data_IF_264591930915
#
_entry.id   IF_264591930915
#
_cell.length_a   1.000
_cell.length_b   1.000
_cell.length_c   1.000
_cell.angle_alpha   90.00
_cell.angle_beta   90.00
_cell.angle_gamma   90.00
#
_symmetry.space_group_name_H-M   'P 1'
#
loop_
_entity.id
_entity.type
_entity.pdbx_description
1 polymer ?
#
# COMPACT_ATOMS: atom_id res chain seq x y z
N UNK A 1 -18.04 -1.97 -14.78
CA UNK A 1 -18.00 -1.15 -15.74
C UNK A 1 -17.15 0.06 -15.19
N UNK A 2 -17.59 0.79 -14.00
CA UNK A 2 -16.69 2.13 -14.30
C UNK A 2 -15.39 1.82 -13.47
N UNK A 3 -15.06 0.83 -12.72
CA UNK A 3 -14.16 0.35 -12.02
C UNK A 3 -12.83 -0.86 -12.62
N UNK A 4 -13.24 -1.30 -13.83
CA UNK A 4 -12.51 -1.82 -14.41
C UNK A 4 -13.10 -1.66 -16.13
N UNK A 5 -11.59 -1.44 -16.58
CA UNK A 5 -11.92 -1.04 -18.33
C UNK A 5 -11.93 -2.50 -18.89
N UNK A 6 -11.43 -3.67 -18.53
CA UNK A 6 -11.41 -5.17 -19.17
C UNK A 6 -12.76 -5.44 -19.14
N UNK A 7 -13.94 -5.33 -17.93
CA UNK A 7 -15.45 -5.38 -18.05
C UNK A 7 -15.67 -5.60 -19.56
N UNK A 8 -16.68 -6.34 -19.94
CA UNK A 8 -17.04 -6.29 -21.27
C UNK A 8 -18.76 -6.27 -21.23
N UNK A 9 -18.83 -7.36 -20.76
CA UNK A 9 -20.16 -7.57 -20.33
C UNK A 9 -21.05 -7.64 -18.50
N UNK A 10 -22.27 -7.78 -18.31
CA UNK A 10 -22.39 -7.76 -16.70
C UNK A 10 -22.17 -9.62 -16.46
N UNK A 11 -22.50 -10.32 -17.62
CA UNK A 11 -22.57 -11.51 -17.05
C UNK A 11 -21.21 -12.00 -16.75
N UNK A 12 -19.84 -11.23 -17.32
CA UNK A 12 -18.92 -11.80 -17.44
C UNK A 12 -18.25 -11.20 -15.80
N UNK A 13 -19.12 -10.32 -15.25
CA UNK A 13 -18.75 -9.47 -13.94
C UNK A 13 -19.13 -10.40 -13.29
N UNK A 14 -20.83 -11.32 -12.98
CA UNK A 14 -21.31 -12.26 -12.30
C UNK A 14 -20.70 -13.34 -12.56
N UNK A 15 -19.97 -14.19 -13.47
CA UNK A 15 -19.21 -15.18 -13.07
C UNK A 15 -17.89 -15.34 -13.19
N UNK A 16 -17.40 -14.26 -13.59
CA UNK A 16 -15.76 -14.09 -13.66
C UNK A 16 -15.33 -13.39 -12.62
N UNK A 17 -16.19 -12.38 -11.73
CA UNK A 17 -15.50 -11.84 -11.10
C UNK A 17 -15.23 -12.25 -9.49
N UNK A 18 -13.83 -13.02 -9.21
CA UNK A 18 -14.01 -12.84 -7.83
C UNK A 18 -14.13 -12.47 -6.72
N UNK A 19 -14.08 -10.85 -6.56
CA UNK A 19 -13.88 -10.53 -5.72
C UNK A 19 -15.82 -10.01 -5.51
N UNK A 20 -16.18 -10.04 -6.24
CA UNK A 20 -17.89 -10.10 -6.65
C UNK A 20 -18.26 -11.62 -5.64
N UNK A 21 -18.37 -12.18 -5.44
CA UNK A 21 -18.46 -13.83 -5.01
C UNK A 21 -17.99 -13.95 -3.63
N UNK A 22 -16.76 -13.35 -3.47
CA UNK A 22 -16.02 -13.28 -2.39
C UNK A 22 -16.74 -11.73 -1.63
N UNK A 23 -17.09 -11.04 -1.97
CA UNK A 23 -18.33 -9.77 -0.89
C UNK A 23 -19.74 -10.74 -0.79
N UNK A 24 -19.81 -11.28 -1.69
CA UNK A 24 -21.64 -11.97 -1.73
C UNK A 24 -21.60 -13.09 -1.14
N UNK A 25 -20.87 -13.59 -0.49
CA UNK A 25 -20.26 -14.49 0.17
C UNK A 25 -19.95 -14.21 1.59
N UNK A 26 -19.54 -13.39 1.62
CA UNK A 26 -19.49 -12.41 3.16
C UNK A 26 -20.42 -11.97 3.61
N UNK A 27 -21.62 -11.12 2.51
CA UNK A 27 -22.60 -11.01 3.24
C UNK A 27 -23.46 -11.70 4.09
N UNK A 28 -23.45 -12.97 2.83
CA UNK A 28 -24.37 -14.39 3.58
C UNK A 28 -23.41 -14.66 5.24
N UNK A 29 -22.33 -14.79 5.13
CA UNK A 29 -21.51 -15.10 6.32
C UNK A 29 -21.52 -14.58 7.54
N UNK A 30 -21.44 -12.95 7.13
CA UNK A 30 -21.57 -11.84 7.98
C UNK A 30 -23.05 -11.78 8.72
N UNK A 31 -24.18 -11.91 8.08
CA UNK A 31 -25.42 -12.64 8.51
C UNK A 31 -25.60 -13.67 9.82
N UNK A 32 -24.95 -14.84 9.20
CA UNK A 32 -25.04 -15.99 10.40
C UNK A 32 -24.13 -15.27 11.41
N UNK A 33 -22.69 -14.64 11.20
CA UNK A 33 -22.36 -14.34 12.48
C UNK A 33 -23.38 -13.52 13.52
N UNK A 34 -23.96 -12.52 13.26
CA UNK A 34 -24.61 -11.62 13.68
C UNK A 34 -25.89 -12.53 14.28
N UNK A 35 -26.42 -13.68 13.40
CA UNK A 35 -27.06 -14.25 14.18
C UNK A 35 -26.42 -15.78 15.11
N UNK A 36 -24.92 -15.45 15.92
CA UNK A 36 -24.43 -16.44 16.30
C UNK A 36 -23.98 -17.66 16.04
N UNK A 37 -24.36 -18.16 14.43
CA UNK A 37 -24.09 -19.58 14.36
C UNK A 37 -22.74 -18.71 13.15
N UNK A 38 -21.96 -18.48 14.34
CA UNK A 38 -20.36 -18.58 14.13
C UNK A 38 -19.76 -20.04 13.61
N UNK A 39 -20.12 -20.94 14.04
CA UNK A 39 -19.46 -22.20 13.02
C UNK A 39 -19.75 -22.10 11.79
N UNK A 40 -21.24 -22.35 11.35
CA UNK A 40 -21.47 -22.24 9.82
C UNK A 40 -20.69 -20.77 8.82
N UNK A 41 -21.00 -19.89 9.58
CA UNK A 41 -20.43 -18.69 8.83
C UNK A 41 -18.96 -18.88 8.90
N UNK A 42 -18.10 -19.16 9.83
CA UNK A 42 -16.50 -19.36 9.54
C UNK A 42 -16.97 -20.62 8.36
N UNK A 43 -17.14 -22.04 8.50
CA UNK A 43 -17.26 -22.90 7.64
C UNK A 43 -17.64 -22.55 6.24
N UNK A 44 -18.22 -21.52 5.89
CA UNK A 44 -18.79 -20.39 4.75
C UNK A 44 -17.57 -19.73 4.10
N UNK A 45 -17.18 -18.76 4.94
CA UNK A 45 -16.42 -18.30 4.66
C UNK A 45 -14.97 -18.97 4.85
N UNK A 46 -14.07 -20.01 5.00
CA UNK A 46 -13.49 -20.79 4.34
C UNK A 46 -13.74 -21.57 3.47
N UNK A 47 -15.09 -21.88 2.74
CA UNK A 47 -15.24 -22.20 1.90
C UNK A 47 -15.11 -20.97 0.58
N UNK A 48 -15.66 -19.71 0.73
CA UNK A 48 -15.21 -18.53 -0.02
C UNK A 48 -13.86 -18.50 -0.65
N UNK A 49 -13.08 -18.23 0.88
CA UNK A 49 -11.52 -18.50 0.42
C UNK A 49 -10.84 -19.45 -0.29
N UNK A 50 -11.44 -20.74 -0.87
CA UNK A 50 -11.03 -21.71 -1.40
C UNK A 50 -11.38 -21.09 -3.10
N UNK A 51 -12.73 -20.82 -2.77
CA UNK A 51 -13.41 -20.27 -4.47
C UNK A 51 -12.76 -19.34 -5.33
N UNK A 52 -12.41 -18.75 -4.50
CA UNK A 52 -12.28 -16.84 -4.84
C UNK A 52 -10.74 -16.69 -4.56
N UNK A 53 -10.04 -17.13 -3.20
CA UNK A 53 -8.60 -16.63 -3.10
C UNK A 53 -8.49 -15.50 -1.84
N UNK A 54 -9.57 -15.58 -1.57
CA UNK A 54 -10.04 -14.02 -1.07
C UNK A 54 -10.66 -14.54 0.52
N UNK A 55 -9.98 -14.13 1.41
CA UNK A 55 -10.38 -14.14 2.65
C UNK A 55 -10.75 -13.13 3.65
N UNK A 56 -12.15 -12.89 4.27
CA UNK A 56 -12.46 -12.11 4.66
C UNK A 56 -13.09 -13.07 5.98
N UNK A 57 -12.76 -12.44 6.94
CA UNK A 57 -13.18 -13.13 8.48
C UNK A 57 -15.06 -12.10 8.54
N UNK A 58 -15.82 -13.25 8.78
CA UNK A 58 -17.64 -12.75 8.81
C UNK A 58 -17.82 -12.24 9.93
N UNK A 59 -16.89 -11.64 10.86
CA UNK A 59 -17.07 -10.71 11.87
C UNK A 59 -16.58 -8.95 11.58
N UNK A 60 -15.98 -9.33 10.36
CA UNK A 60 -15.44 -8.03 9.82
C UNK A 60 -16.81 -7.35 9.61
N UNK A 61 -16.71 -5.48 9.60
CA UNK A 61 -17.70 -4.80 9.49
C UNK A 61 -17.56 -4.44 8.06
N UNK A 62 -17.91 -4.43 6.52
CA UNK A 62 -17.50 -3.87 5.23
C UNK A 62 -18.88 -2.84 5.19
N UNK A 63 -18.75 -1.70 4.46
CA UNK A 63 -19.74 -1.15 4.07
C UNK A 63 -20.13 -1.18 2.61
N UNK A 64 -20.59 -0.12 1.64
CA UNK A 64 -21.41 -0.01 0.41
C UNK A 64 -20.55 0.15 -0.60
N UNK A 65 -20.22 -0.57 -1.60
CA UNK A 65 -20.04 -0.60 -2.80
C UNK A 65 -18.39 -0.72 -2.68
N UNK A 66 -17.54 -1.53 -1.79
CA UNK A 66 -16.41 -2.15 -1.82
C UNK A 66 -16.13 -2.81 -2.84
N UNK A 67 -14.74 -2.63 -3.65
CA UNK A 67 -14.94 -3.52 -4.63
C UNK A 67 -13.40 -3.97 -4.50
N UNK A 68 -13.31 -5.32 -4.64
CA UNK A 68 -11.89 -5.91 -4.89
C UNK A 68 -11.64 -6.31 -5.96
N UNK A 69 -10.57 -5.34 -6.49
CA UNK A 69 -9.97 -5.91 -7.94
C UNK A 69 -9.14 -7.22 -7.94
N UNK A 70 -8.62 -8.04 -9.12
CA UNK A 70 -7.90 -9.04 -8.76
C UNK A 70 -8.10 -10.51 -7.76
N UNK A 71 -8.14 -9.56 -6.49
CA UNK A 71 -8.32 -10.15 -4.73
C UNK A 71 -7.63 -11.59 -4.44
N UNK A 72 -6.62 -11.74 -5.51
CA UNK A 72 -6.04 -13.46 -5.09
C UNK A 72 -4.82 -12.62 -3.54
N UNK A 73 -4.97 -13.68 -2.45
CA UNK A 73 -4.61 -13.11 -1.82
C UNK A 73 -4.64 -12.43 -0.45
N UNK A 74 -6.11 -11.09 -0.85
CA UNK A 74 -6.68 -10.68 0.19
C UNK A 74 -6.92 -11.53 1.39
N UNK A 75 -7.05 -10.86 2.67
CA UNK A 75 -7.10 -10.79 4.13
C UNK A 75 -7.65 -9.88 4.27
N UNK A 76 -8.81 -10.22 5.15
CA UNK A 76 -9.76 -9.47 5.76
C UNK A 76 -10.27 -9.65 6.94
N UNK A 77 -9.65 -9.38 8.37
CA UNK A 77 -9.08 -9.71 9.63
C UNK A 77 -10.69 -9.80 10.79
N UNK A 78 -10.68 -10.06 11.50
CA UNK A 78 -12.16 -10.40 12.46
C UNK A 78 -12.55 -9.17 12.61
N UNK A 79 -12.02 -8.27 13.32
CA UNK A 79 -12.40 -6.82 13.69
C UNK A 79 -11.91 -5.50 12.81
N UNK A 80 -11.54 -5.81 11.49
CA UNK A 80 -11.31 -5.06 10.07
C UNK A 80 -12.81 -4.10 10.10
N UNK A 81 -12.80 -2.59 9.99
CA UNK A 81 -13.96 -1.81 9.86
C UNK A 81 -13.44 -1.45 8.53
N UNK A 82 -14.35 -1.48 7.55
CA UNK A 82 -14.84 -0.99 5.96
C UNK A 82 -15.52 0.07 5.80
N UNK A 83 -15.42 1.27 5.41
CA UNK A 83 -16.59 2.15 4.77
C UNK A 83 -16.85 2.14 3.60
N UNK A 84 -16.93 2.92 3.10
CA UNK A 84 -17.93 2.75 1.51
C UNK A 84 -17.66 3.31 0.50
N UNK A 85 -16.80 2.87 -0.37
CA UNK A 85 -16.34 3.63 -1.56
C UNK A 85 -14.95 2.99 -1.94
N UNK A 86 -14.41 2.06 -0.98
CA UNK A 86 -13.30 1.54 -0.84
C UNK A 86 -12.78 0.65 -2.30
N UNK A 87 -11.48 0.98 -2.91
CA UNK A 87 -11.03 -0.11 -3.43
C UNK A 87 -9.60 -0.69 -3.38
N UNK A 88 -10.03 -1.86 -3.44
CA UNK A 88 -9.24 -2.77 -2.45
C UNK A 88 -8.39 -3.81 -3.95
N UNK A 89 -6.78 -4.40 -3.98
CA UNK A 89 -6.35 -4.83 -5.18
C UNK A 89 -5.97 -6.30 -4.52
N UNK A 90 -5.41 -7.11 -5.24
CA UNK A 90 -5.02 -7.99 -4.87
C UNK A 90 -3.80 -8.07 -3.39
N UNK A 91 -3.40 -9.31 -2.83
CA UNK A 91 -2.44 -9.56 -1.38
C UNK A 91 -2.71 -8.41 -0.75
N UNK A 92 -3.49 -7.59 -0.58
CA UNK A 92 -4.09 -6.48 0.56
C UNK A 92 -4.49 -7.50 1.89
N UNK A 93 -3.16 -7.16 2.90
CA UNK A 93 -3.91 -7.85 4.50
C UNK A 93 -4.50 -6.36 4.72
N UNK A 94 -5.43 -6.48 5.57
CA UNK A 94 -5.88 -5.53 6.87
C UNK A 94 -5.86 -7.10 8.29
N UNK A 95 -4.20 -6.80 8.61
CA UNK A 95 -3.92 -8.04 10.09
C UNK A 95 -4.01 -7.48 11.79
N UNK A 96 -4.08 -8.08 12.54
CA UNK A 96 -3.75 -7.66 13.81
C UNK A 96 -2.60 -8.07 14.16
N UNK A 97 -2.35 -7.18 14.97
CA UNK A 97 -1.29 -7.35 16.02
C UNK A 97 -1.21 -7.58 17.34
N UNK A 98 -2.52 -8.32 17.73
CA UNK A 98 -2.86 -8.49 19.31
C UNK A 98 -3.25 -9.77 19.30
N UNK A 99 -3.14 -10.44 20.09
CA UNK A 99 -3.72 -11.79 20.68
C UNK A 99 -4.75 -11.53 21.38
N UNK A 100 -5.12 -10.49 21.60
CA UNK A 100 -6.56 -9.94 22.57
C UNK A 100 -7.61 -10.20 21.21
N UNK A 101 -8.89 -10.21 22.03
CA UNK A 101 -10.06 -10.70 21.58
C UNK A 101 -10.63 -9.28 20.92
N UNK A 102 -10.17 -8.03 21.59
CA UNK A 102 -10.89 -6.98 21.48
C UNK A 102 -10.18 -5.99 19.76
N UNK A 103 -10.68 -5.11 19.44
CA UNK A 103 -10.23 -4.39 18.47
C UNK A 103 -8.39 -4.25 18.09
N UNK A 104 -8.34 -5.01 17.46
CA UNK A 104 -6.88 -4.98 16.92
C UNK A 104 -6.57 -5.40 15.27
N UNK A 105 -7.55 -5.26 14.44
CA UNK A 105 -7.77 -4.98 12.80
C UNK A 105 -7.54 -3.79 12.45
N UNK A 106 -7.14 -2.74 11.44
CA UNK A 106 -7.48 -1.84 10.71
C UNK A 106 -8.98 -1.20 10.90
N UNK A 107 -8.79 0.19 10.80
CA UNK A 107 -10.07 0.57 10.34
C UNK A 107 -9.65 1.42 8.97
N UNK A 108 -10.98 1.09 7.95
CA UNK A 108 -10.61 1.99 6.84
C UNK A 108 -12.12 2.96 6.66
N UNK A 109 -11.17 4.34 6.44
CA UNK A 109 -12.51 5.34 5.89
C UNK A 109 -12.98 4.66 4.66
N UNK A 110 -13.98 6.17 4.12
CA UNK A 110 -14.61 6.17 3.23
C UNK A 110 -13.81 6.70 1.82
N UNK A 111 -13.99 5.43 0.39
CA UNK A 111 -13.17 6.18 -0.68
C UNK A 111 -11.40 6.15 -0.61
N UNK A 112 -10.77 5.04 0.16
CA UNK A 112 -9.73 4.86 0.68
C UNK A 112 -9.02 3.82 -0.69
N UNK A 113 -8.28 3.70 -1.29
CA UNK A 113 -7.09 3.19 -2.21
C UNK A 113 -6.42 2.23 -1.74
N UNK A 114 -6.54 0.44 -1.71
CA UNK A 114 -5.42 0.09 -0.98
C UNK A 114 -4.74 -0.61 -2.01
N UNK A 115 -3.55 -0.49 -2.26
CA UNK A 115 -2.35 -1.16 -3.50
C UNK A 115 -2.38 -2.40 -3.82
N UNK A 116 -1.83 -2.87 -4.39
CA UNK A 116 -1.87 -4.35 -4.37
C UNK A 116 -0.58 -4.88 -3.47
N UNK A 117 -0.72 -5.83 -2.93
CA UNK A 117 0.38 -6.41 -1.99
C UNK A 117 0.59 -5.72 -0.71
N UNK A 118 -0.47 -4.37 -0.87
CA UNK A 118 -0.14 -3.79 0.78
C UNK A 118 -0.71 -4.17 2.19
N UNK A 119 0.06 -4.04 3.39
CA UNK A 119 -0.26 -4.64 4.64
C UNK A 119 -0.30 -3.31 5.71
N UNK A 120 -2.03 -3.06 5.98
CA UNK A 120 -2.04 -2.29 7.46
C UNK A 120 -2.27 -3.37 8.34
N UNK A 121 -1.55 -2.89 9.64
CA UNK A 121 -1.42 -4.02 10.80
C UNK A 121 -1.85 -3.32 11.77
N UNK A 122 -2.19 -3.83 12.33
CA UNK A 122 -2.88 -3.35 14.20
C UNK A 122 -4.37 -2.60 14.20
N UNK A 123 -4.72 -1.65 15.14
CA UNK A 123 -6.00 -1.37 15.34
C UNK A 123 -5.80 0.77 14.74
N UNK A 124 -5.06 0.53 13.58
CA UNK A 124 -5.14 1.95 12.85
C UNK A 124 -5.63 2.37 12.26
N UNK A 125 -5.60 3.81 11.97
CA UNK A 125 -7.14 4.40 10.67
C UNK A 125 -6.15 4.71 10.15
N UNK A 126 -7.54 4.57 8.99
CA UNK A 126 -6.70 5.34 7.35
C UNK A 126 -8.25 6.19 7.31
N UNK A 127 -7.67 7.27 7.26
CA UNK A 127 -8.90 8.40 6.91
C UNK A 127 -9.57 8.48 5.73
N UNK A 128 -10.46 8.92 5.34
CA UNK A 128 -11.30 9.53 4.40
C UNK A 128 -10.52 9.61 3.41
N UNK A 129 -10.43 9.20 2.20
CA UNK A 129 -9.80 10.06 0.63
C UNK A 129 -8.12 9.29 0.60
N UNK A 130 -7.68 8.56 1.80
CA UNK A 130 -6.83 7.85 1.92
C UNK A 130 -5.98 7.32 0.75
N UNK A 131 -4.34 6.93 0.55
CA UNK A 131 -4.51 6.11 -0.50
C UNK A 131 -2.94 5.18 0.29
N UNK A 132 -3.04 3.76 0.14
CA UNK A 132 -1.77 2.89 0.29
C UNK A 132 -1.24 2.40 -0.76
N UNK A 133 0.11 2.97 -0.98
CA UNK A 133 0.97 2.63 -2.02
C UNK A 133 1.17 0.69 -2.26
N UNK A 134 1.38 0.29 -3.67
CA UNK A 134 1.46 -1.11 -3.67
C UNK A 134 2.74 -1.41 -2.86
N UNK A 135 2.26 -2.65 -2.10
CA UNK A 135 3.97 -3.36 -1.40
C UNK A 135 3.90 -2.35 0.02
N UNK A 136 3.47 -1.48 0.62
CA UNK A 136 3.21 -0.53 1.26
C UNK A 136 2.64 -1.95 3.01
N UNK A 137 3.80 -1.35 3.69
CA UNK A 137 3.47 -1.45 5.37
C UNK A 137 2.82 -0.65 6.32
N UNK A 138 2.12 -0.06 6.29
CA UNK A 138 1.05 0.34 7.17
C UNK A 138 1.09 0.07 8.82
N UNK A 139 1.52 1.07 9.58
CA UNK A 139 1.38 0.63 11.09
C UNK A 139 1.42 1.74 12.07
N UNK A 140 1.23 2.89 11.37
CA UNK A 140 0.44 4.25 11.88
C UNK A 140 -0.58 4.57 10.98
N UNK A 141 -1.56 5.49 11.80
CA UNK A 141 -2.80 6.19 11.40
C UNK A 141 -2.40 6.90 10.32
N UNK A 142 -3.49 6.88 9.14
CA UNK A 142 -2.90 7.77 7.70
C UNK A 142 -4.21 9.10 8.15
N UNK A 143 -3.67 10.39 7.87
CA UNK A 143 -4.56 11.30 7.64
C UNK A 143 -5.34 10.85 6.28
N UNK A 144 -6.82 11.96 6.66
CA UNK A 144 -7.51 11.61 5.21
C UNK A 144 -6.99 12.45 4.29
N UNK A 145 -7.07 11.78 2.72
CA UNK A 145 -6.61 12.79 2.15
C UNK A 145 -4.68 12.78 1.26
N UNK A 146 -4.01 12.17 2.35
CA UNK A 146 -3.02 11.24 2.91
C UNK A 146 -2.78 10.30 1.43
N UNK A 147 -1.29 10.36 0.72
CA UNK A 147 -1.00 9.07 0.29
C UNK A 147 0.32 8.25 1.48
N UNK A 148 0.39 7.13 1.70
CA UNK A 148 1.52 6.60 2.55
C UNK A 148 2.12 5.75 1.42
N UNK A 149 3.42 5.25 1.37
CA UNK A 149 4.18 4.76 0.83
C UNK A 149 5.18 4.15 1.61
N UNK A 150 6.14 2.63 1.45
CA UNK A 150 7.15 2.25 1.44
C UNK A 150 6.76 1.05 2.62
N UNK A 151 7.90 0.63 3.27
CA UNK A 151 7.95 -0.27 4.62
C UNK A 151 9.49 0.45 5.37
N UNK A 152 8.72 0.64 6.77
CA UNK A 152 7.56 1.17 7.19
C UNK A 152 6.91 2.07 6.36
N UNK A 153 5.65 2.63 6.28
CA UNK A 153 4.96 3.18 5.44
C UNK A 153 5.06 4.77 5.74
N UNK A 154 5.36 5.56 4.92
CA UNK A 154 5.33 6.92 5.31
C UNK A 154 4.38 7.85 4.83
N UNK A 155 3.96 8.91 5.17
CA UNK A 155 3.09 9.93 4.32
C UNK A 155 4.29 10.86 3.94
N UNK A 156 3.83 10.39 2.20
CA UNK A 156 3.84 11.36 1.22
C UNK A 156 3.58 12.73 0.39
N UNK A 157 2.37 12.82 0.70
CA UNK A 157 1.42 13.57 0.63
C UNK A 157 0.10 13.13 1.24
N UNK A 158 -0.28 15.00 1.68
CA UNK A 158 -1.12 15.17 2.97
C UNK A 158 -2.11 16.21 2.34
N UNK A 159 -1.69 16.55 0.88
CA UNK A 159 -3.27 17.24 0.19
C UNK A 159 -4.56 16.92 -0.75
N UNK A 160 -5.18 17.54 -0.60
CA UNK A 160 -6.19 17.18 -1.42
C UNK A 160 -6.21 16.98 -2.71
N UNK A 161 -5.76 15.80 -3.54
CA UNK A 161 -5.67 15.58 -4.83
C UNK A 161 -6.92 15.01 -5.66
N UNK A 162 -6.92 15.40 -6.74
CA UNK A 162 -8.75 14.39 -7.72
C UNK A 162 -8.44 13.33 -8.06
N UNK A 163 -9.00 12.51 -7.36
CA UNK A 163 -8.65 10.80 -7.49
C UNK A 163 -9.01 10.32 -9.00
N UNK A 164 -7.96 10.19 -9.50
CA UNK A 164 -7.87 9.20 -10.63
C UNK A 164 -7.62 8.11 -9.60
N UNK A 165 -8.21 6.78 -9.81
CA UNK A 165 -8.51 5.68 -9.40
C UNK A 165 -7.52 4.56 -9.58
N UNK A 166 -6.50 5.09 -10.78
CA UNK A 166 -5.69 4.16 -11.63
C UNK A 166 -3.98 5.07 -11.09
N UNK A 167 -3.72 6.32 -10.29
CA UNK A 167 -2.52 6.65 -10.38
C UNK A 167 -1.79 5.98 -9.49
N UNK A 168 -1.32 4.75 -10.03
CA UNK A 168 -0.15 3.81 -9.30
C UNK A 168 1.03 3.97 -9.64
N UNK A 169 1.73 4.39 -10.62
CA UNK A 169 2.67 4.53 -11.91
C UNK A 169 3.41 5.97 -11.35
N UNK A 170 2.58 6.69 -10.47
CA UNK A 170 3.48 7.94 -9.89
C UNK A 170 3.46 8.53 -8.53
N UNK A 171 4.29 6.77 -7.98
CA UNK A 171 3.57 7.19 -5.85
C UNK A 171 5.75 7.83 -6.24
N UNK A 172 5.71 9.10 -5.32
CA UNK A 172 6.47 9.45 -4.25
C UNK A 172 7.67 8.36 -3.89
N UNK A 173 8.52 8.64 -4.13
CA UNK A 173 9.43 7.36 -3.60
C UNK A 173 10.55 8.46 -2.61
N UNK A 174 10.24 8.30 -1.20
CA UNK A 174 11.24 9.21 -0.07
C UNK A 174 12.22 8.73 0.34
N UNK A 175 12.92 7.54 -0.30
CA UNK A 175 14.23 7.00 0.09
C UNK A 175 15.03 7.59 -1.10
N UNK A 176 14.36 7.42 -2.23
CA UNK A 176 15.27 7.98 -3.43
C UNK A 176 15.61 9.46 -3.22
N UNK A 177 14.47 9.86 -2.82
CA UNK A 177 14.99 11.52 -2.74
C UNK A 177 15.66 12.36 -1.34
N UNK A 178 15.85 11.44 -0.05
CA UNK A 178 16.59 11.80 0.79
C UNK A 178 18.27 11.05 0.24
N UNK A 179 18.49 9.94 -0.69
CA UNK A 179 19.64 9.72 -0.92
C UNK A 179 20.05 10.77 -1.94
N UNK A 180 18.85 11.05 -3.00
CA UNK A 180 19.27 12.36 -3.77
C UNK A 180 19.86 13.39 -3.17
N UNK A 181 19.02 13.81 -1.76
CA UNK A 181 19.41 14.55 -1.02
C UNK A 181 21.14 14.33 -0.48
N UNK A 182 21.19 13.81 0.14
CA UNK A 182 22.39 13.46 0.65
C UNK A 182 23.70 13.63 -0.45
N UNK A 183 23.30 13.05 -1.70
CA UNK A 183 24.48 12.65 -2.90
C UNK A 183 24.62 14.58 -3.18
N UNK A 184 23.59 15.62 -3.24
CA UNK A 184 23.70 16.95 -3.57
C UNK A 184 25.01 17.27 -2.47
N UNK A 185 24.16 17.42 -1.16
CA UNK A 185 25.10 17.36 0.28
C UNK A 185 26.51 17.38 0.26
N UNK A 186 26.54 15.66 -0.67
CA UNK A 186 27.63 15.96 -0.14
C UNK A 186 28.83 16.60 -1.14
N UNK A 187 28.22 16.51 -2.46
CA UNK A 187 29.20 17.56 -3.76
C UNK A 187 29.25 18.86 -2.97
N UNK A 188 28.38 19.34 -2.61
CA UNK A 188 28.66 20.55 -2.18
C UNK A 188 29.85 20.66 -1.29
N UNK A 189 30.06 19.98 -0.42
CA UNK A 189 30.97 19.69 0.90
C UNK A 189 32.28 19.69 0.08
N UNK A 190 32.01 18.82 -1.24
CA UNK A 190 33.59 17.78 -2.15
C UNK A 190 33.94 19.46 -2.67
N UNK A 191 32.88 20.13 -3.43
CA UNK A 191 33.79 21.53 -3.63
C UNK A 191 33.94 22.46 -2.92
N UNK A 192 33.80 22.55 -1.32
CA UNK A 192 34.03 23.62 -0.83
C UNK A 192 35.30 23.05 0.16
N UNK A 193 35.59 21.79 -0.11
CA UNK A 193 36.51 20.68 0.29
C UNK A 193 38.02 21.15 -0.45
N UNK A 194 37.29 20.92 -1.91
CA UNK A 194 38.61 21.45 -2.67
C UNK A 194 39.22 23.33 -3.16
N UNK A 195 37.95 23.77 -2.41
CA UNK A 195 38.34 25.16 -2.81
C UNK A 195 38.93 26.13 -1.57
N UNK A 196 39.19 24.99 -0.02
CA UNK A 196 39.78 25.48 1.02
C UNK A 196 41.42 24.93 0.48
N UNK A 197 41.60 23.63 -0.24
CA UNK A 197 42.67 23.44 -0.40
C UNK A 197 42.87 24.01 -1.28
N UNK A 198 42.56 24.51 -2.39
CA UNK A 198 43.20 25.33 -3.57
C UNK A 198 43.60 26.85 -2.33
N UNK A 199 42.78 27.48 -1.92
CA UNK A 199 43.25 28.71 -0.96
C UNK A 199 44.27 28.54 0.09
N UNK A 200 44.73 27.16 0.78
CA UNK A 200 45.47 26.84 1.69
C UNK A 200 47.31 25.78 0.61
N UNK A 201 46.99 26.45 -0.27
CA UNK A 201 48.06 25.91 -1.20
C UNK A 201 48.89 24.57 -0.96
N UNK A 202 47.43 23.61 -0.49
CA UNK A 202 47.76 22.45 -0.41
C UNK A 202 47.79 21.22 -2.00
N UNK A 203 49.20 21.49 -2.37
CA UNK A 203 48.97 20.48 -3.48
C UNK A 203 48.24 18.97 -3.86
N UNK A 204 47.43 19.01 -4.09
CA UNK A 204 46.56 17.58 -4.35
C UNK A 204 47.38 16.20 -4.90
N UNK A 205 48.40 15.69 -4.19
CA UNK A 205 48.57 14.86 -4.12
C UNK A 205 47.22 13.60 -5.06
N UNK A 206 46.97 13.06 -6.37
CA UNK A 206 46.24 12.73 -6.66
C UNK A 206 45.95 11.48 -6.27
N UNK A 207 45.62 11.02 -5.34
CA UNK A 207 45.24 10.08 -4.47
C UNK A 207 44.26 9.56 -5.17
N UNK A 208 43.86 8.84 -5.82
CA UNK A 208 43.35 7.54 -7.35
C UNK A 208 42.09 6.58 -6.30
N UNK A 209 41.74 7.81 -5.11
CA UNK A 209 40.36 7.26 -4.30
C UNK A 209 38.90 8.17 -4.69
N UNK A 210 39.64 9.43 -5.56
CA UNK A 210 38.22 10.20 -6.07
C UNK A 210 37.69 9.74 -7.13
N UNK A 211 37.87 8.75 -7.92
CA UNK A 211 37.48 8.51 -8.61
C UNK A 211 36.09 7.56 -8.72
N UNK A 212 34.77 7.63 -8.04
CA UNK A 212 33.71 6.45 -8.47
C UNK A 212 34.34 6.10 -9.72
N UNK A 213 34.35 4.37 -9.78
CA UNK A 213 34.33 3.90 -10.79
C UNK A 213 32.94 3.89 -11.89
N UNK A 214 33.66 3.67 -13.07
CA UNK A 214 32.55 3.61 -13.75
C UNK A 214 31.23 2.92 -13.92
N UNK A 215 31.45 1.49 -13.05
CA UNK A 215 30.18 0.66 -12.52
C UNK A 215 29.41 2.03 -11.11
N UNK A 216 30.02 2.24 -10.38
CA UNK A 216 29.67 2.99 -9.36
C UNK A 216 28.70 4.10 -10.00
N UNK A 217 29.37 5.22 -10.53
CA UNK A 217 28.60 6.21 -11.76
C UNK A 217 27.55 5.86 -12.02
N UNK A 218 27.70 4.63 -12.83
CA UNK A 218 26.49 4.01 -13.55
C UNK A 218 25.46 3.15 -12.59
N UNK A 219 25.41 3.08 -11.55
CA UNK A 219 24.86 2.80 -10.58
C UNK A 219 24.01 3.67 -9.90
N UNK A 220 24.63 5.08 -9.63
CA UNK A 220 23.96 6.32 -8.82
C UNK A 220 23.65 6.53 -10.31
N UNK A 221 23.60 6.45 -11.57
CA UNK A 221 22.81 7.37 -12.98
C UNK A 221 21.24 6.53 -12.58
N UNK A 222 21.58 5.39 -12.27
CA UNK A 222 20.04 4.35 -12.52
C UNK A 222 19.22 3.95 -11.05
N UNK A 223 20.05 4.55 -10.26
CA UNK A 223 19.20 5.00 -8.96
C UNK A 223 18.70 6.49 -9.44
N UNK A 224 18.91 7.48 -9.75
CA UNK A 224 18.63 8.77 -9.79
C UNK A 224 17.53 8.62 -11.25
N UNK A 225 17.15 7.99 -12.18
CA UNK A 225 16.30 7.76 -12.69
C UNK A 225 14.96 7.08 -12.31
N UNK A 226 15.28 6.61 -11.49
CA UNK A 226 13.74 6.07 -10.44
C UNK A 226 14.04 4.13 -10.75
N UNK A 227 14.56 3.87 -11.49
CA UNK A 227 15.12 2.44 -11.76
C UNK A 227 15.59 1.41 -10.64
N UNK A 228 15.02 1.09 -9.31
CA UNK A 228 15.12 0.67 -8.05
C UNK A 228 13.70 0.04 -7.45
N UNK A 229 13.88 -1.39 -8.01
CA UNK A 229 13.02 -1.76 -7.36
C UNK A 229 11.65 -2.29 -7.74
#
# INVERSE_FOLDING_TARGET
FKMDPAARTKLEIVFCYPGLHAVWMYRVSHYLWRHKLYFLARLLSHFGRFLTGIEVHPGAKIGRRFFIDHGSGVVIGETAEIADDVLMYQGVVLGGTSLDKGKRHPTVGSRVVLGGGSAVLGPVVLGDDSKVGAGSVVVRPVPSFATVVGVPGKVVQDKPHPMTVLDHADLPDPVAEAIALVLRSHGRLQDRVDQLEEKVGVVQRATAANHLGEHEKALLAEFSRGAGI
#
